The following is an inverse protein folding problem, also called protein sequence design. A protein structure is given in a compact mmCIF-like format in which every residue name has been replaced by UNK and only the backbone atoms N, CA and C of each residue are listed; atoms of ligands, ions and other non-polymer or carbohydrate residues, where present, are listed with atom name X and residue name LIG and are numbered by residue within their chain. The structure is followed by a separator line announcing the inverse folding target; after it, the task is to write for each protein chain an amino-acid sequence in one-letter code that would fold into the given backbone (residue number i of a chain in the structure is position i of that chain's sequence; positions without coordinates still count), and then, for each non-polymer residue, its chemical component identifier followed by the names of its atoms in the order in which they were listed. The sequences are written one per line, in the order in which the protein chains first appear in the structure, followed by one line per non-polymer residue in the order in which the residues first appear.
data_IF_574076878938
#
_entry.id   IF_574076878938
#
_cell.length_a   1.000
_cell.length_b   1.000
_cell.length_c   1.000
_cell.angle_alpha   90.00
_cell.angle_beta   90.00
_cell.angle_gamma   90.00
#
_symmetry.space_group_name_H-M   'P 1'
#
loop_
_entity.id
_entity.type
_entity.pdbx_description
1 polymer ?
#
# COMPACT_ATOMS: atom_id res chain seq x y z
N UNK A 1 -26.94 10.37 5.72
CA UNK A 1 -28.40 10.67 5.57
C UNK A 1 -28.13 12.67 5.64
N UNK A 2 -27.58 12.72 6.77
CA UNK A 2 -27.71 13.99 7.01
C UNK A 2 -26.90 14.74 6.07
N UNK A 3 -25.51 14.19 5.27
CA UNK A 3 -25.15 14.97 4.67
C UNK A 3 -25.56 15.58 3.02
N UNK A 4 -26.51 14.61 2.60
CA UNK A 4 -27.88 14.55 1.88
C UNK A 4 -28.71 16.07 2.38
N UNK A 5 -28.93 15.96 3.42
CA UNK A 5 -30.19 17.55 3.71
C UNK A 5 -29.41 18.64 3.50
N UNK A 6 -28.27 18.93 3.95
CA UNK A 6 -28.03 20.02 4.62
C UNK A 6 -25.90 19.95 4.55
N UNK A 7 -25.63 21.44 5.17
CA UNK A 7 -23.97 21.51 4.98
C UNK A 7 -23.46 21.16 6.20
N UNK A 8 -22.87 20.47 5.94
CA UNK A 8 -21.72 20.00 7.16
C UNK A 8 -20.77 21.07 8.00
N UNK A 9 -20.81 21.60 8.93
CA UNK A 9 -19.53 22.32 9.29
C UNK A 9 -19.02 21.88 10.51
N UNK A 10 -17.36 22.19 10.20
CA UNK A 10 -16.50 22.40 10.71
C UNK A 10 -16.50 22.72 11.93
N UNK A 11 -16.57 22.04 13.13
CA UNK A 11 -16.24 23.22 14.65
C UNK A 11 -14.45 22.96 14.68
N UNK A 12 -13.75 23.64 15.13
CA UNK A 12 -12.66 22.98 14.96
C UNK A 12 -12.20 23.38 16.61
N UNK A 13 -12.77 22.84 17.62
CA UNK A 13 -12.81 22.65 19.10
C UNK A 13 -12.84 20.66 19.14
N UNK A 14 -12.26 20.61 20.09
CA UNK A 14 -12.15 19.95 20.69
C UNK A 14 -13.56 18.56 21.85
N UNK A 15 -15.01 18.56 21.10
CA UNK A 15 -16.29 18.95 21.92
C UNK A 15 -16.13 17.38 22.43
N UNK A 16 -15.72 16.17 22.06
CA UNK A 16 -15.24 14.94 22.80
C UNK A 16 -14.14 14.59 23.08
N UNK A 17 -14.00 13.52 23.73
CA UNK A 17 -12.96 12.60 24.04
C UNK A 17 -13.76 11.26 24.03
N UNK A 18 -12.52 10.49 22.91
CA UNK A 18 -12.91 8.72 23.20
C UNK A 18 -11.79 7.90 23.89
N UNK A 19 -11.65 7.30 24.86
CA UNK A 19 -11.08 6.01 25.63
C UNK A 19 -10.96 4.97 24.67
N UNK A 20 -10.22 4.64 24.19
CA UNK A 20 -9.87 3.83 23.16
C UNK A 20 -10.20 2.48 23.87
N UNK A 21 -11.06 1.46 23.85
CA UNK A 21 -11.22 0.34 24.48
C UNK A 21 -12.02 -1.04 23.36
N UNK A 22 -10.80 -1.73 23.28
CA UNK A 22 -10.58 -2.68 22.37
C UNK A 22 -11.58 -3.69 22.92
N UNK A 23 -12.70 -3.90 22.60
CA UNK A 23 -14.02 -4.78 22.66
C UNK A 23 -14.24 -5.90 21.69
N UNK A 24 -13.61 -6.11 20.40
CA UNK A 24 -13.17 -6.91 19.87
C UNK A 24 -13.15 -8.41 20.37
N UNK A 25 -14.00 -9.26 19.96
CA UNK A 25 -14.04 -10.70 20.38
C UNK A 25 -12.28 -11.58 19.33
N UNK A 26 -12.19 -11.12 18.64
CA UNK A 26 -10.80 -11.61 18.00
C UNK A 26 -9.46 -11.12 18.76
N UNK A 27 -9.38 -10.01 19.55
CA UNK A 27 -8.59 -9.92 20.34
C UNK A 27 -7.04 -9.32 19.35
N UNK A 28 -7.41 -9.17 17.65
CA UNK A 28 -6.25 -8.85 16.50
C UNK A 28 -6.56 -7.34 16.32
N UNK A 29 -5.76 -6.29 16.34
CA UNK A 29 -5.73 -5.04 16.74
C UNK A 29 -5.76 -4.32 15.64
N UNK A 30 -5.60 -5.14 14.48
CA UNK A 30 -4.79 -4.83 13.18
C UNK A 30 -5.80 -5.33 12.14
N UNK A 31 -6.52 -5.31 10.92
CA UNK A 31 -7.02 -6.13 10.21
C UNK A 31 -8.41 -7.10 10.52
N UNK A 32 -8.86 -6.58 11.49
CA UNK A 32 -10.22 -7.36 12.21
C UNK A 32 -11.67 -6.70 11.09
N UNK A 33 -11.21 -5.97 10.30
CA UNK A 33 -12.38 -5.81 9.42
C UNK A 33 -12.52 -6.56 8.32
N UNK A 34 -11.48 -7.20 8.00
CA UNK A 34 -11.08 -8.15 6.78
C UNK A 34 -11.57 -9.46 7.39
N UNK A 35 -11.69 -9.95 8.90
CA UNK A 35 -11.58 -10.97 9.26
C UNK A 35 -13.12 -11.67 8.48
N UNK A 36 -13.05 -13.39 8.05
CA UNK A 36 -14.59 -13.61 7.37
C UNK A 36 -15.53 -13.37 8.41
N UNK A 37 -15.46 -13.70 9.90
CA UNK A 37 -16.30 -13.59 11.28
C UNK A 37 -16.96 -12.32 10.84
N UNK A 38 -16.56 -10.95 9.90
CA UNK A 38 -17.02 -9.95 10.20
C UNK A 38 -17.97 -9.81 9.01
N UNK A 39 -17.86 -10.77 7.57
CA UNK A 39 -18.40 -10.70 6.15
C UNK A 39 -19.61 -9.70 6.10
N UNK A 40 -20.63 -10.07 7.28
CA UNK A 40 -21.85 -9.66 7.22
C UNK A 40 -21.83 -8.17 7.53
N UNK A 41 -21.12 -7.50 8.28
CA UNK A 41 -20.56 -6.58 8.54
C UNK A 41 -20.19 -5.73 7.18
N UNK A 42 -19.31 -6.24 6.39
CA UNK A 42 -18.69 -5.87 5.16
C UNK A 42 -19.61 -5.58 4.20
N UNK A 43 -20.62 -6.54 4.05
CA UNK A 43 -21.74 -6.62 3.26
C UNK A 43 -22.92 -5.51 3.43
N UNK A 44 -22.97 -5.29 4.84
CA UNK A 44 -24.16 -4.51 5.29
C UNK A 44 -23.19 -2.93 5.20
N UNK A 45 -21.91 -2.54 5.26
CA UNK A 45 -21.56 -1.74 4.80
C UNK A 45 -21.46 -1.12 3.05
N UNK A 46 -20.98 -2.20 2.50
CA UNK A 46 -21.06 -1.68 1.03
C UNK A 46 -22.45 -1.70 0.71
N UNK A 47 -23.12 -2.36 1.39
CA UNK A 47 -25.14 -1.61 0.61
C UNK A 47 -25.29 0.05 1.49
N UNK A 48 -25.00 -0.02 2.24
CA UNK A 48 -25.43 1.69 2.47
C UNK A 48 -24.64 2.45 1.81
N UNK A 49 -23.24 2.21 1.49
CA UNK A 49 -22.36 3.29 0.71
C UNK A 49 -22.88 2.99 -0.96
N UNK A 50 -23.17 1.98 -1.29
CA UNK A 50 -23.42 1.96 -2.42
C UNK A 50 -24.60 2.84 -2.60
N UNK A 51 -25.80 2.46 -1.70
CA UNK A 51 -26.77 3.40 -1.54
C UNK A 51 -26.99 4.68 -1.30
N UNK A 52 -25.99 4.91 -1.15
CA UNK A 52 -25.22 6.42 -0.71
C UNK A 52 -25.12 6.99 -2.16
N UNK A 53 -24.14 6.45 -2.67
CA UNK A 53 -23.43 6.67 -3.73
C UNK A 53 -24.76 6.70 -5.31
N UNK A 54 -25.68 5.98 -5.23
CA UNK A 54 -26.77 5.81 -5.99
C UNK A 54 -27.83 7.67 -5.64
N UNK A 55 -28.28 7.71 -4.32
CA UNK A 55 -28.71 8.85 -4.19
C UNK A 55 -27.84 10.42 -4.43
N UNK A 56 -26.95 10.52 -4.33
CA UNK A 56 -26.05 11.18 -4.52
C UNK A 56 -25.40 11.47 -6.42
N UNK A 57 -26.08 10.52 -6.68
CA UNK A 57 -25.32 10.37 -8.49
C UNK A 57 -24.19 9.87 -8.41
N UNK A 58 -23.51 9.52 -7.83
CA UNK A 58 -22.05 8.92 -8.26
C UNK A 58 -21.70 7.87 -8.01
N UNK A 59 -22.79 6.96 -8.29
CA UNK A 59 -22.49 5.37 -8.26
C UNK A 59 -22.05 5.03 -10.07
N UNK A 60 -20.96 4.44 -10.03
CA UNK A 60 -20.53 4.34 -10.82
C UNK A 60 -20.65 2.28 -11.13
N UNK A 61 -21.45 2.13 -11.91
CA UNK A 61 -21.54 0.75 -12.55
C UNK A 61 -20.58 -0.04 -12.45
N UNK A 62 -20.23 -1.28 -12.27
CA UNK A 62 -19.04 -1.93 -12.79
C UNK A 62 -19.29 -2.57 -14.24
N UNK A 63 -19.02 -1.34 -15.16
CA UNK A 63 -18.72 -1.38 -16.46
C UNK A 63 -16.98 -1.03 -16.71
N UNK A 64 -15.96 -2.49 -16.92
CA UNK A 64 -14.94 -1.96 -17.04
C UNK A 64 -14.43 -1.82 -18.14
N UNK A 65 -13.93 -1.27 -19.40
CA UNK A 65 -13.55 -1.29 -20.65
C UNK A 65 -11.89 -2.48 -20.29
N UNK A 66 -12.29 -3.43 -21.51
CA UNK A 66 -10.65 -4.18 -21.67
C UNK A 66 -9.36 -3.07 -22.30
N UNK A 67 -8.67 -3.04 -21.65
CA UNK A 67 -7.43 -2.24 -21.37
C UNK A 67 -6.39 -3.94 -22.50
N UNK A 68 -6.38 -3.18 -23.80
CA UNK A 68 -5.28 -3.40 -24.75
C UNK A 68 -4.10 -3.28 -23.80
N UNK A 69 -3.10 -4.17 -23.26
CA UNK A 69 -1.98 -4.69 -23.32
C UNK A 69 -1.23 -4.48 -24.41
N UNK A 70 -0.63 -3.46 -24.57
CA UNK A 70 0.47 -3.89 -25.88
C UNK A 70 1.64 -4.85 -25.46
N UNK A 71 1.92 -5.81 -26.57
CA UNK A 71 3.04 -6.97 -26.54
C UNK A 71 4.07 -6.48 -26.56
N UNK A 72 4.15 -5.28 -25.54
CA UNK A 72 6.02 -4.60 -24.96
C UNK A 72 6.96 -5.36 -24.21
N UNK A 73 7.88 -6.08 -24.41
CA UNK A 73 8.82 -7.19 -23.90
C UNK A 73 9.19 -6.36 -22.24
N UNK A 74 9.02 -6.94 -21.68
CA UNK A 74 9.53 -6.40 -20.11
C UNK A 74 10.13 -7.67 -19.47
N UNK A 75 11.69 -7.17 -19.38
CA UNK A 75 12.69 -8.54 -18.50
C UNK A 75 12.18 -8.82 -17.41
N UNK A 76 11.41 -7.92 -16.78
CA UNK A 76 10.99 -8.08 -15.46
C UNK A 76 9.09 -8.14 -15.56
N UNK A 77 8.09 -8.95 -15.29
CA UNK A 77 6.40 -8.93 -15.26
C UNK A 77 6.34 -8.00 -14.07
N UNK A 78 6.71 -8.07 -12.86
CA UNK A 78 6.45 -7.43 -11.48
C UNK A 78 7.39 -6.66 -11.00
N UNK A 79 7.13 -5.47 -10.27
CA UNK A 79 8.02 -4.76 -9.60
C UNK A 79 7.51 -4.41 -8.40
N UNK A 80 8.01 -5.32 -7.01
CA UNK A 80 7.47 -4.94 -5.90
C UNK A 80 8.13 -3.57 -4.99
N UNK A 81 7.46 -2.56 -5.26
CA UNK A 81 7.67 -1.44 -4.55
C UNK A 81 7.66 -1.19 -3.17
N UNK A 82 8.58 -0.95 -2.43
CA UNK A 82 9.02 -0.28 -0.82
C UNK A 82 9.67 0.70 -0.90
N UNK A 83 8.78 1.96 -0.77
CA UNK A 83 9.28 2.99 0.08
C UNK A 83 9.61 2.77 1.13
N UNK A 84 11.07 3.53 1.68
CA UNK A 84 11.79 3.27 3.58
C UNK A 84 12.07 4.62 3.79
N UNK A 85 11.71 5.02 4.82
CA UNK A 85 12.57 5.95 5.82
C UNK A 85 12.64 5.31 7.32
N UNK A 86 13.86 4.75 7.55
CA UNK A 86 14.10 4.80 9.15
C UNK A 86 12.99 3.41 9.51
N UNK A 87 13.64 2.38 8.83
CA UNK A 87 12.35 1.20 9.22
C UNK A 87 13.50 0.20 9.23
N UNK A 88 14.24 0.58 10.51
CA UNK A 88 15.65 -0.53 10.24
C UNK A 88 15.17 -1.89 11.17
N UNK A 89 14.04 -2.08 11.52
CA UNK A 89 13.46 -2.87 12.37
C UNK A 89 12.45 -4.02 11.59
N UNK A 90 12.28 -3.50 10.72
CA UNK A 90 10.77 -4.05 9.97
C UNK A 90 11.29 -4.21 8.64
N UNK A 91 12.26 -3.34 7.84
CA UNK A 91 12.31 -4.10 6.44
C UNK A 91 13.30 -4.73 6.16
N UNK A 92 13.30 -5.70 6.71
CA UNK A 92 14.07 -6.62 6.49
C UNK A 92 13.23 -8.05 6.35
N UNK A 93 12.18 -7.52 7.18
CA UNK A 93 11.12 -8.84 6.92
C UNK A 93 10.13 -8.35 6.06
N UNK A 94 9.98 -7.35 5.37
CA UNK A 94 8.96 -6.98 4.62
C UNK A 94 9.82 -7.58 3.41
N UNK A 95 11.01 -7.09 3.12
CA UNK A 95 11.72 -7.70 2.01
C UNK A 95 11.40 -9.38 1.67
N UNK A 96 12.11 -10.05 3.37
CA UNK A 96 11.54 -11.47 3.20
C UNK A 96 10.23 -11.96 2.96
N UNK A 97 9.50 -11.41 3.22
CA UNK A 97 8.03 -11.80 2.62
C UNK A 97 7.51 -11.83 1.52
N UNK A 98 8.42 -10.98 0.56
CA UNK A 98 7.96 -11.20 -0.88
C UNK A 98 8.98 -12.13 -1.58
N UNK A 99 10.18 -12.52 -0.66
CA UNK A 99 10.83 -13.96 -1.35
C UNK A 99 10.38 -14.91 -0.85
N UNK A 100 9.29 -15.10 -0.03
CA UNK A 100 8.68 -16.39 0.34
C UNK A 100 7.45 -16.73 -0.90
N UNK A 101 7.09 -15.76 -1.62
CA UNK A 101 6.03 -15.56 -2.17
C UNK A 101 6.16 -16.84 -4.15
N UNK A 102 5.30 -17.52 -3.51
CA UNK A 102 5.33 -18.73 -4.90
C UNK A 102 5.10 -17.81 -6.33
N UNK A 103 5.73 -17.14 -7.39
CA UNK A 103 5.47 -17.00 -8.80
C UNK A 103 6.04 -18.10 -9.59
N UNK A 104 5.07 -18.11 -10.91
CA UNK A 104 5.68 -18.48 -11.66
C UNK A 104 6.43 -17.10 -12.96
N UNK A 105 6.50 -15.92 -12.54
CA UNK A 105 7.08 -14.92 -13.35
C UNK A 105 8.57 -14.51 -12.96
N UNK A 106 8.91 -13.94 -13.30
CA UNK A 106 10.12 -12.64 -13.17
C UNK A 106 9.84 -11.72 -12.33
N UNK A 107 10.02 -11.43 -10.78
CA UNK A 107 9.88 -10.18 -10.32
C UNK A 107 11.43 -9.37 -9.96
N UNK A 108 11.29 -8.24 -9.57
CA UNK A 108 12.57 -7.51 -8.56
C UNK A 108 11.91 -6.83 -7.71
N UNK A 109 12.32 -6.74 -6.68
CA UNK A 109 12.21 -5.49 -5.69
C UNK A 109 12.89 -3.99 -5.21
N UNK A 110 12.26 -3.20 -5.88
CA UNK A 110 12.78 -1.57 -5.90
C UNK A 110 12.65 -1.02 -4.39
N UNK A 111 13.54 -1.05 -3.59
CA UNK A 111 13.35 -0.42 -2.03
C UNK A 111 14.19 0.78 -2.93
N UNK A 112 13.13 2.30 -2.65
CA UNK A 112 12.85 3.66 -2.92
C UNK A 112 13.31 3.97 -1.35
N UNK A 113 14.79 4.14 -0.98
CA UNK A 113 15.69 4.20 0.72
C UNK A 113 15.16 5.94 0.14
N UNK A 114 14.42 6.56 1.22
CA UNK A 114 14.05 8.26 0.90
C UNK A 114 15.09 8.99 2.09
N UNK A 115 16.68 8.58 2.42
CA UNK A 115 17.47 8.95 2.98
C UNK A 115 17.45 8.63 4.23
N UNK A 116 17.28 7.46 4.49
CA UNK A 116 17.33 6.88 6.19
C UNK A 116 18.45 7.31 6.58
N UNK A 117 18.33 7.28 8.09
CA UNK A 117 19.53 8.03 8.95
C UNK A 117 19.63 6.68 10.13
N UNK A 118 18.64 5.77 10.41
CA UNK A 118 19.21 4.35 11.16
C UNK A 118 20.14 3.48 10.18
N UNK A 119 19.67 2.26 10.36
CA UNK A 119 20.55 1.23 9.92
C UNK A 119 19.81 0.57 8.55
N UNK A 120 18.74 1.13 8.42
CA UNK A 120 17.66 0.64 7.20
C UNK A 120 18.41 0.67 5.69
N UNK A 121 19.66 1.47 5.48
CA UNK A 121 20.20 1.86 4.29
C UNK A 121 21.48 0.62 4.32
N UNK A 122 21.85 0.67 5.56
CA UNK A 122 22.37 -0.66 5.64
C UNK A 122 22.52 -2.22 5.72
N UNK A 123 21.17 -2.34 5.86
CA UNK A 123 20.13 -3.88 6.01
C UNK A 123 19.96 -3.89 4.66
N UNK A 124 19.59 -2.81 3.60
CA UNK A 124 18.87 -2.98 2.30
C UNK A 124 20.34 -3.06 1.46
N UNK A 125 21.40 -2.69 1.59
CA UNK A 125 22.81 -3.01 0.71
C UNK A 125 22.90 -4.27 0.96
N UNK A 126 23.06 -4.73 2.31
CA UNK A 126 23.64 -6.30 2.53
C UNK A 126 22.65 -7.10 1.96
N UNK A 127 21.63 -6.87 2.51
CA UNK A 127 20.43 -7.94 1.10
C UNK A 127 20.40 -8.05 0.12
N UNK A 128 20.54 -6.65 -0.96
CA UNK A 128 20.74 -6.41 -2.57
C UNK A 128 22.38 -7.42 -3.07
N UNK A 129 23.87 -6.91 -1.77
CA UNK A 129 24.72 -8.16 -2.35
C UNK A 129 24.16 -9.66 -2.38
N UNK A 130 23.29 -10.19 -2.00
CA UNK A 130 23.33 -11.29 -1.54
C UNK A 130 22.07 -12.17 -2.36
N UNK A 131 20.92 -11.01 -2.72
CA UNK A 131 19.77 -11.29 -3.77
C UNK A 131 19.82 -10.39 -4.73
N UNK A 132 20.40 -10.39 -5.84
CA UNK A 132 20.72 -9.53 -7.07
C UNK A 132 18.41 -8.98 -7.27
N UNK A 133 17.97 -9.24 -7.20
CA UNK A 133 16.31 -8.82 -7.56
C UNK A 133 16.25 -7.76 -6.50
N UNK A 134 17.11 -7.24 -5.50
CA UNK A 134 16.76 -6.46 -5.21
C UNK A 134 17.26 -4.83 -5.36
N UNK A 135 16.74 -4.38 -5.95
CA UNK A 135 17.22 -3.18 -6.22
C UNK A 135 17.29 -1.98 -5.27
N UNK A 136 18.20 -1.33 -4.54
CA UNK A 136 18.16 -0.20 -3.53
C UNK A 136 18.13 0.83 -4.61
N UNK A 137 17.49 1.87 -4.57
CA UNK A 137 17.54 3.49 -4.66
C UNK A 137 17.26 4.39 -3.46
N UNK A 138 18.74 5.02 -3.77
CA UNK A 138 17.98 6.25 -2.54
C UNK A 138 18.38 7.49 -4.05
N UNK A 139 16.76 8.18 -4.16
CA UNK A 139 16.59 9.62 -4.92
C UNK A 139 17.34 10.26 -4.70
N UNK A 140 18.13 11.35 -5.63
CA UNK A 140 18.59 12.46 -5.55
C UNK A 140 17.82 13.69 -4.84
N UNK A 141 16.37 14.09 -4.78
CA UNK A 141 15.49 14.16 -3.58
C UNK A 141 15.52 14.08 -2.61
N UNK A 142 15.43 14.93 -1.45
CA UNK A 142 15.18 14.27 -0.08
C UNK A 142 13.66 14.73 0.56
N UNK A 143 13.35 15.28 -0.77
CA UNK A 143 11.62 15.60 -0.32
C UNK A 143 10.66 15.14 -0.80
N UNK A 144 10.99 14.22 -1.50
CA UNK A 144 9.60 13.47 -2.06
C UNK A 144 8.34 12.78 -2.06
N UNK A 145 8.79 12.71 0.04
CA UNK A 145 7.45 12.18 0.27
C UNK A 145 7.39 10.59 -0.18
N UNK A 146 6.76 9.91 0.26
CA UNK A 146 5.58 8.40 0.11
C UNK A 146 5.21 8.61 -1.70
N UNK A 147 4.82 9.72 -2.56
CA UNK A 147 4.05 9.11 -3.33
C UNK A 147 5.22 10.15 -4.18
N UNK A 148 6.35 10.44 -3.92
CA UNK A 148 6.94 11.20 -4.63
C UNK A 148 7.91 9.86 -4.95
N UNK A 149 8.15 8.75 -3.77
CA UNK A 149 8.89 7.73 -3.76
C UNK A 149 8.69 6.71 -4.77
N UNK A 150 7.06 6.71 -4.57
CA UNK A 150 6.40 6.17 -5.91
C UNK A 150 6.49 6.02 -7.25
N UNK A 151 6.49 7.66 -7.95
CA UNK A 151 6.69 8.20 -8.97
C UNK A 151 8.24 7.86 -9.62
N UNK A 152 9.52 8.53 -8.59
CA UNK A 152 10.97 7.79 -8.89
C UNK A 152 10.83 6.32 -9.25
N UNK A 153 10.12 5.16 -8.40
CA UNK A 153 10.39 3.51 -8.50
C UNK A 153 9.43 3.82 -9.93
N UNK A 154 7.94 3.45 -10.36
CA UNK A 154 7.80 3.70 -11.57
C UNK A 154 8.34 4.10 -13.01
N UNK A 155 9.22 5.17 -12.56
CA UNK A 155 9.80 5.97 -14.03
C UNK A 155 10.72 5.51 -14.28
N UNK A 156 11.49 4.63 -13.31
CA UNK A 156 12.66 4.09 -13.02
C UNK A 156 13.08 2.80 -14.59
N UNK A 157 14.01 2.98 -15.01
CA UNK A 157 14.33 2.16 -15.98
C UNK A 157 14.41 0.29 -15.35
N UNK A 158 14.56 -0.02 -14.46
CA UNK A 158 13.99 -1.14 -13.11
C UNK A 158 12.29 -1.54 -13.18
N UNK A 159 11.52 -0.96 -13.68
CA UNK A 159 10.23 -1.31 -13.15
C UNK A 159 9.96 -2.13 -14.51
N UNK A 160 9.15 -2.94 -13.70
CA UNK A 160 8.74 -3.77 -14.26
C UNK A 160 7.33 -3.75 -14.96
N UNK A 161 6.87 -4.48 -15.93
CA UNK A 161 5.47 -4.26 -17.14
C UNK A 161 3.94 -3.71 -15.46
N UNK A 162 4.43 -5.04 -14.61
CA UNK A 162 3.47 -4.29 -12.97
C UNK A 162 4.51 -3.65 -12.30
N UNK A 163 3.54 -2.74 -11.51
CA UNK A 163 4.07 -2.34 -10.07
C UNK A 163 3.16 -2.52 -8.89
N UNK A 164 3.39 -3.10 -8.01
CA UNK A 164 2.62 -3.37 -6.68
C UNK A 164 3.12 -3.11 -5.41
N UNK A 165 2.54 -2.65 -5.08
CA UNK A 165 3.11 -1.97 -3.20
C UNK A 165 3.29 -2.89 -2.13
N UNK A 166 4.38 -2.30 -1.42
CA UNK A 166 4.54 -3.24 -0.28
C UNK A 166 5.27 -2.25 0.57
N UNK A 167 4.40 -2.10 1.86
CA UNK A 167 4.51 -0.74 2.95
C UNK A 167 5.87 -1.60 3.78
N UNK A 168 6.80 -0.57 4.25
CA UNK A 168 8.10 -1.20 4.60
C UNK A 168 8.06 -1.88 6.36
N UNK A 169 6.54 -1.84 6.69
CA UNK A 169 6.20 -2.43 7.91
C UNK A 169 5.30 -3.05 7.99
N UNK A 170 5.07 -3.79 6.39
CA UNK A 170 4.05 -4.89 5.98
C UNK A 170 4.75 -6.00 5.65
N UNK A 171 4.19 -6.80 5.70
CA UNK A 171 3.90 -8.58 5.24
C UNK A 171 3.52 -9.21 3.85
N UNK A 172 3.58 -10.14 2.98
CA UNK A 172 2.90 -10.54 1.74
C UNK A 172 2.65 -11.88 2.52
#
# INVERSE_FOLDING_TARGET
RLSREGLIFRIPEFLSSEKEHDSRRSGEKQFDYVNPRNREVQIEMEQAFTAHLKAIGAYLPPVFKTIPFQDEYFETEVSVIIPVRNREKTIAEAIRSVFSQQTNFKYNILVIDNHSTDDTTAIVKKMAQKHSQIIHIIPPRTDLGIGGCWTHAIMSEHCGRFAIQLDSDDLY
#
